data_IF_729043887284
#
_entry.id   IF_729043887284
#
_cell.length_a   1.000
_cell.length_b   1.000
_cell.length_c   1.000
_cell.angle_alpha   90.00
_cell.angle_beta   90.00
_cell.angle_gamma   90.00
#
_symmetry.space_group_name_H-M   'P 1'
#
loop_
_entity.id
_entity.type
_entity.pdbx_description
1 polymer ?
#
# COMPACT_ATOMS: atom_id res chain seq x y z
N UNK A 1 12.34 -17.57 -4.40
CA UNK A 1 12.52 -16.27 -4.72
C UNK A 1 11.54 -15.40 -3.47
N UNK A 2 11.86 -15.33 -2.15
CA UNK A 2 10.96 -14.51 -1.74
C UNK A 2 10.54 -13.67 -1.58
N UNK A 3 8.60 -13.64 -1.40
CA UNK A 3 7.21 -12.97 -1.62
C UNK A 3 7.57 -11.93 -0.44
N UNK A 4 7.52 -10.89 -0.36
CA UNK A 4 7.47 -10.45 0.89
C UNK A 4 6.03 -9.65 0.45
N UNK A 5 5.35 -9.64 1.75
CA UNK A 5 3.90 -9.03 2.51
C UNK A 5 4.55 -7.78 2.12
N UNK A 6 3.84 -6.77 2.05
CA UNK A 6 3.86 -5.16 1.91
C UNK A 6 2.25 -4.67 2.31
N UNK A 7 2.40 -3.56 3.17
CA UNK A 7 0.96 -3.04 3.70
C UNK A 7 0.69 -1.65 2.84
N UNK A 8 -0.44 -1.57 2.29
CA UNK A 8 -0.24 -0.01 1.94
C UNK A 8 -1.36 0.78 2.98
N UNK A 9 -0.49 1.90 3.41
CA UNK A 9 -0.95 2.69 4.36
C UNK A 9 -1.56 3.90 3.94
N UNK A 10 -2.97 3.92 3.82
CA UNK A 10 -3.79 5.51 3.56
C UNK A 10 -2.30 7.00 4.06
N UNK A 11 -2.69 7.99 3.06
CA UNK A 11 -2.14 9.15 2.89
C UNK A 11 -2.25 10.08 4.17
N UNK A 12 -3.22 9.64 4.05
CA UNK A 12 -4.63 10.43 5.37
C UNK A 12 -5.33 9.77 6.44
N UNK A 13 -5.64 8.84 6.64
CA UNK A 13 -6.11 7.91 7.78
C UNK A 13 -4.70 7.00 8.38
N UNK A 14 -4.21 6.87 7.77
CA UNK A 14 -2.68 6.42 8.77
C UNK A 14 -2.74 4.41 8.46
N UNK A 15 -4.09 3.98 8.08
CA UNK A 15 -4.61 2.94 8.17
C UNK A 15 -4.06 1.64 6.99
N UNK A 16 -3.60 0.83 7.74
CA UNK A 16 -2.83 -0.56 6.69
C UNK A 16 -4.44 -1.51 6.55
N UNK A 17 -5.11 -1.02 5.28
CA UNK A 17 -6.05 -1.92 5.21
C UNK A 17 -5.96 -3.06 4.20
N UNK A 18 -4.77 -2.61 2.87
CA UNK A 18 -4.25 -3.58 2.34
C UNK A 18 -3.07 -3.99 2.48
N UNK A 19 -2.96 -5.39 1.62
CA UNK A 19 -1.82 -6.10 1.72
C UNK A 19 -0.97 -7.08 0.88
N UNK A 20 -0.15 -6.66 -0.16
CA UNK A 20 -0.25 -6.85 -1.45
C UNK A 20 1.03 -7.77 -1.28
N UNK A 21 1.36 -8.63 -2.01
CA UNK A 21 2.60 -9.89 -2.07
C UNK A 21 3.44 -9.33 -3.49
N UNK A 22 4.38 -8.34 -2.60
CA UNK A 22 5.40 -7.49 -4.26
C UNK A 22 6.60 -8.37 -4.40
N UNK A 23 6.52 -8.69 -5.26
CA UNK A 23 7.96 -9.60 -5.73
C UNK A 23 9.29 -8.21 -6.02
N UNK A 24 10.11 -8.40 -4.99
CA UNK A 24 11.07 -8.16 -4.54
C UNK A 24 12.26 -8.15 -6.00
N UNK A 25 11.70 -8.97 -6.83
CA UNK A 25 12.36 -9.16 -8.10
C UNK A 25 12.38 -7.99 -8.84
N UNK A 26 12.83 -6.63 -8.96
CA UNK A 26 12.65 -5.43 -9.82
C UNK A 26 12.12 -4.50 -9.54
N UNK A 27 11.55 -4.16 -8.47
CA UNK A 27 10.47 -3.30 -8.04
C UNK A 27 11.29 -2.25 -6.99
N UNK A 28 12.02 -0.65 -7.10
CA UNK A 28 12.84 -0.50 -6.97
C UNK A 28 12.05 1.10 -6.24
N UNK A 29 10.99 1.35 -6.70
CA UNK A 29 10.05 1.95 -6.29
C UNK A 29 8.81 2.09 -5.54
N UNK A 30 8.66 2.69 -4.60
CA UNK A 30 7.71 2.39 -3.71
C UNK A 30 5.93 2.82 -4.50
N UNK A 31 5.20 1.71 -3.85
CA UNK A 31 4.01 1.68 -4.24
C UNK A 31 2.88 3.04 -4.10
N UNK A 32 2.56 3.56 -4.87
CA UNK A 32 1.85 4.72 -4.63
C UNK A 32 0.37 4.11 -5.45
N UNK A 33 -0.73 3.94 -4.46
CA UNK A 33 -2.06 3.44 -5.27
C UNK A 33 -3.27 4.01 -4.93
N UNK A 34 -4.08 4.63 -5.59
CA UNK A 34 -5.39 5.57 -5.36
C UNK A 34 -6.04 4.43 -5.19
N UNK A 35 -6.54 4.14 -3.47
CA UNK A 35 -7.48 3.14 -3.13
C UNK A 35 -8.48 4.32 -2.06
N UNK A 36 -9.99 3.32 -2.14
CA UNK A 36 -10.90 3.85 -0.93
C UNK A 36 -10.09 3.66 0.10
N UNK A 37 -10.23 4.67 1.19
CA UNK A 37 -10.22 4.47 2.54
C UNK A 37 -11.31 4.62 3.37
N UNK A 38 -11.62 3.38 4.11
CA UNK A 38 -13.22 2.98 4.70
C UNK A 38 -13.12 3.95 5.67
N UNK A 39 -12.13 4.59 6.21
CA UNK A 39 -12.33 5.77 7.36
C UNK A 39 -12.53 6.92 6.99
N UNK A 40 -12.06 7.37 5.25
CA UNK A 40 -12.14 9.02 5.21
C UNK A 40 -12.97 9.09 4.04
N UNK A 41 -13.74 7.89 3.98
CA UNK A 41 -15.10 7.52 3.06
C UNK A 41 -14.79 7.78 1.60
N UNK A 42 -13.40 8.26 1.07
CA UNK A 42 -12.64 9.05 -0.36
C UNK A 42 -11.56 7.83 -0.85
N UNK A 43 -11.51 8.47 -2.02
CA UNK A 43 -10.24 7.52 -2.52
C UNK A 43 -9.24 8.45 -2.09
N UNK A 44 -8.08 7.84 -1.42
CA UNK A 44 -7.09 8.70 -0.84
C UNK A 44 -6.06 7.85 -1.96
N UNK A 45 -4.30 8.52 -1.58
CA UNK A 45 -3.52 7.94 -1.94
C UNK A 45 -2.49 6.51 -1.01
N UNK A 46 -2.93 5.38 -1.41
CA UNK A 46 -2.19 4.68 -0.44
C UNK A 46 -0.73 4.34 -0.94
N UNK A 47 0.20 4.18 -0.12
CA UNK A 47 1.48 3.93 0.19
C UNK A 47 2.51 2.83 0.75
N UNK A 48 3.11 2.40 -0.29
CA UNK A 48 3.82 1.20 0.67
C UNK A 48 4.18 1.36 1.63
N UNK A 49 3.91 0.75 2.75
CA UNK A 49 4.68 0.82 3.63
C UNK A 49 5.65 -0.83 4.08
N UNK A 50 7.12 -0.50 4.33
CA UNK A 50 7.37 -1.83 4.62
C UNK A 50 7.16 -2.84 5.43
#
# INVERSE_FOLDING_TARGET
>A
MTVKKSALACSICGSRNYSKKVNSAGRTERLEVKKFCKYCNQHTMHRETK
#
